data_IF_461104926005
#
_entry.id   IF_461104926005
#
_cell.length_a   1.000
_cell.length_b   1.000
_cell.length_c   1.000
_cell.angle_alpha   90.00
_cell.angle_beta   90.00
_cell.angle_gamma   90.00
#
_symmetry.space_group_name_H-M   'P 1'
#
loop_
_entity.id
_entity.type
_entity.pdbx_description
1 polymer ?
#
# COMPACT_ATOMS: atom_id res chain seq x y z
N UNK A 1 2.84 -7.71 7.60
CA UNK A 1 2.08 -6.85 9.00
C UNK A 1 1.12 -6.05 7.85
N UNK A 2 0.54 -5.61 8.22
CA UNK A 2 -0.40 -4.22 7.28
C UNK A 2 -0.22 -3.13 7.75
N UNK A 3 -0.04 -2.26 6.49
CA UNK A 3 -0.39 -0.85 6.58
C UNK A 3 -1.61 -0.31 6.90
N UNK A 4 -1.93 0.51 7.41
CA UNK A 4 -3.29 1.31 7.54
C UNK A 4 -3.62 1.96 5.94
N UNK A 5 -4.73 1.99 5.64
CA UNK A 5 -4.99 2.73 4.00
C UNK A 5 -4.32 4.00 3.92
N UNK A 6 -4.05 3.93 2.53
CA UNK A 6 -2.88 4.95 1.84
C UNK A 6 -3.31 6.22 1.84
N UNK A 7 -4.78 6.36 1.60
CA UNK A 7 -5.70 7.69 1.40
C UNK A 7 -5.68 8.47 2.94
N UNK A 8 -5.55 7.86 3.93
CA UNK A 8 -5.70 8.81 4.91
C UNK A 8 -4.98 9.01 6.01
N UNK A 9 -4.53 10.05 6.19
CA UNK A 9 -3.46 11.25 7.01
C UNK A 9 -2.43 10.19 7.97
N UNK A 10 -3.53 9.50 8.72
CA UNK A 10 -2.96 8.63 9.75
C UNK A 10 -2.22 7.09 9.31
N UNK A 11 -2.91 6.97 7.98
CA UNK A 11 -2.31 5.61 7.16
C UNK A 11 -0.54 6.14 6.11
N UNK A 12 -1.08 7.06 5.91
CA UNK A 12 -0.21 7.54 4.26
C UNK A 12 1.34 8.15 4.92
N UNK A 13 1.52 8.58 6.01
CA UNK A 13 2.91 8.96 6.32
C UNK A 13 3.58 7.60 6.61
N UNK A 14 3.31 6.00 7.10
CA UNK A 14 3.88 5.39 6.72
C UNK A 14 4.05 4.40 5.44
N UNK A 15 3.50 5.17 4.16
CA UNK A 15 4.16 4.51 2.86
C UNK A 15 5.67 4.79 2.37
N UNK A 16 6.41 4.69 3.23
CA UNK A 16 7.97 4.88 2.92
C UNK A 16 8.76 3.73 3.57
N UNK A 17 10.01 3.94 2.56
CA UNK A 17 10.85 2.95 2.30
C UNK A 17 11.61 2.59 4.30
N UNK A 18 11.23 3.72 4.82
CA UNK A 18 12.13 3.67 6.63
C UNK A 18 11.19 2.68 7.01
N UNK A 19 9.73 2.71 7.22
CA UNK A 19 9.03 2.31 7.71
C UNK A 19 8.93 0.46 7.49
N UNK A 20 9.03 0.38 6.09
CA UNK A 20 9.54 -0.99 5.28
C UNK A 20 10.60 -1.65 6.01
N UNK A 21 11.93 -0.82 6.22
CA UNK A 21 12.94 -1.25 6.63
C UNK A 21 12.51 -1.37 8.31
N UNK A 22 12.22 -1.01 8.58
CA UNK A 22 11.60 -0.94 10.22
C UNK A 22 10.80 -2.37 10.46
N UNK A 23 10.07 -2.87 9.37
CA UNK A 23 9.26 -3.81 9.78
C UNK A 23 9.93 -4.96 9.66
N UNK A 24 10.94 -4.84 8.39
CA UNK A 24 11.70 -6.45 8.63
C UNK A 24 12.80 -6.27 9.88
N UNK A 25 13.85 -5.35 9.67
CA UNK A 25 15.18 -5.40 10.45
C UNK A 25 14.31 -5.47 12.25
N UNK A 26 13.48 -4.74 12.67
CA UNK A 26 13.20 -3.86 13.77
C UNK A 26 11.94 -5.20 14.50
N UNK A 27 11.13 -5.63 13.09
CA UNK A 27 10.02 -6.43 13.80
C UNK A 27 10.01 -7.81 12.97
N UNK A 28 10.71 -8.33 12.34
CA UNK A 28 11.31 -9.80 11.67
C UNK A 28 10.27 -10.03 10.82
N UNK A 29 9.96 -8.96 10.12
CA UNK A 29 8.51 -9.29 9.34
C UNK A 29 8.94 -9.83 8.37
N UNK A 30 8.40 -11.05 7.31
CA UNK A 30 8.67 -10.78 6.34
C UNK A 30 7.90 -10.79 4.85
N UNK A 31 6.61 -10.20 5.60
CA UNK A 31 5.81 -9.58 4.28
C UNK A 31 5.20 -8.28 4.97
N UNK A 32 4.95 -7.50 4.15
CA UNK A 32 4.43 -6.37 3.88
C UNK A 32 2.91 -6.16 3.11
N UNK A 33 1.86 -5.36 3.71
CA UNK A 33 0.76 -5.79 2.58
C UNK A 33 0.51 -3.79 2.71
N UNK A 34 0.72 -3.24 0.96
CA UNK A 34 0.25 -1.90 0.92
C UNK A 34 -0.90 -1.74 0.67
N UNK A 35 -2.28 -1.45 1.63
CA UNK A 35 -3.31 -1.53 1.68
C UNK A 35 -3.82 -0.15 0.70
N UNK A 36 -3.92 -0.08 -0.80
CA UNK A 36 -4.41 1.29 -1.30
C UNK A 36 -5.79 1.11 -1.36
N UNK A 37 -6.38 2.54 -0.94
CA UNK A 37 -7.46 3.11 -0.36
C UNK A 37 -8.26 3.52 -2.09
N UNK A 38 -9.52 3.10 -2.00
CA UNK A 38 -9.98 3.04 -3.58
C UNK A 38 -10.55 4.32 -3.56
N UNK A 39 -11.90 4.33 -2.63
CA UNK A 39 -13.04 5.16 -2.37
C UNK A 39 -12.23 6.63 -1.40
N UNK A 40 -13.45 6.91 -1.15
CA UNK A 40 -13.33 8.79 -0.33
C UNK A 40 -11.90 9.47 -0.26
N UNK A 41 -11.69 9.58 -1.48
CA UNK A 41 -10.17 10.36 -2.03
C UNK A 41 -9.16 9.20 -2.41
N UNK A 42 -9.47 7.83 -1.95
CA UNK A 42 -8.13 7.03 -2.67
C UNK A 42 -7.64 7.08 -4.35
N UNK A 43 -7.97 5.79 -4.54
CA UNK A 43 -7.29 5.78 -6.14
C UNK A 43 -7.89 6.40 -7.38
N UNK A 44 -9.40 5.91 -6.84
CA UNK A 44 -10.43 6.56 -8.04
C UNK A 44 -10.56 7.95 -8.06
N UNK A 45 -10.26 8.66 -7.10
CA UNK A 45 -9.93 10.06 -7.16
C UNK A 45 -8.40 10.87 -7.18
N UNK A 46 -7.38 10.15 -7.03
CA UNK A 46 -6.28 10.62 -6.90
C UNK A 46 -5.12 9.00 -7.19
N UNK A 47 -5.38 8.39 -8.48
CA UNK A 47 -4.89 7.35 -9.17
C UNK A 47 -2.90 7.40 -8.87
N UNK A 48 -2.50 8.59 -9.15
CA UNK A 48 -0.79 8.75 -9.70
C UNK A 48 -0.41 8.51 -8.10
N UNK A 49 -1.16 9.01 -7.60
CA UNK A 49 -0.68 9.46 -6.01
C UNK A 49 -1.02 8.17 -5.07
N UNK A 50 -1.93 7.49 -5.02
CA UNK A 50 -2.60 6.41 -4.21
C UNK A 50 -0.69 5.24 -4.76
N UNK A 51 -1.27 4.75 -6.21
CA UNK A 51 -0.66 4.44 -7.05
C UNK A 51 1.32 4.48 -6.56
N UNK A 52 1.99 5.66 -6.53
CA UNK A 52 2.98 6.00 -6.00
C UNK A 52 3.69 5.51 -4.56
N UNK A 53 2.47 6.26 -3.52
CA UNK A 53 2.96 5.25 -1.91
C UNK A 53 3.03 3.61 -2.64
N UNK A 54 1.69 3.05 -3.12
CA UNK A 54 1.94 1.68 -2.88
C UNK A 54 3.58 1.42 -3.61
N UNK A 55 4.01 2.04 -4.63
CA UNK A 55 5.05 1.38 -5.21
C UNK A 55 6.02 1.80 -4.17
N UNK A 56 6.58 2.57 -3.64
CA UNK A 56 7.22 2.66 -2.80
C UNK A 56 7.29 1.76 -1.67
N UNK A 57 6.40 1.40 -1.42
CA UNK A 57 6.44 -0.05 -0.40
C UNK A 57 7.08 -1.37 -1.36
N UNK A 58 6.05 -1.49 -2.38
CA UNK A 58 6.91 -2.15 -3.33
C UNK A 58 8.69 -2.16 -3.52
N UNK A 59 8.85 -1.45 -3.53
CA UNK A 59 10.59 -1.13 -4.24
C UNK A 59 11.35 -1.17 -2.64
N UNK A 60 10.75 -0.43 -2.10
CA UNK A 60 11.22 -1.12 -0.26
C UNK A 60 11.06 -2.52 0.03
N UNK A 61 10.31 -3.06 -0.16
CA UNK A 61 9.81 -4.58 0.00
C UNK A 61 11.14 -5.71 -0.72
N UNK A 62 11.32 -4.98 -1.91
CA UNK A 62 12.30 -5.87 -3.15
C UNK A 62 13.89 -5.67 -2.11
N UNK A 63 13.93 -4.58 -1.76
CA UNK A 63 15.18 -3.80 -1.55
C UNK A 63 15.68 -4.66 -0.47
N UNK A 64 14.41 -4.89 0.86
CA UNK A 64 14.80 -5.29 2.01
C UNK A 64 14.72 -7.04 1.78
N UNK A 65 14.44 -7.44 0.52
CA UNK A 65 14.63 -9.10 0.11
C UNK A 65 12.80 -9.70 1.16
N UNK A 66 12.26 -8.87 1.70
CA UNK A 66 10.91 -9.23 1.66
C UNK A 66 9.49 -9.14 0.61
N UNK A 67 8.54 -10.17 1.14
CA UNK A 67 7.53 -9.98 0.21
C UNK A 67 6.59 -8.42 0.63
N UNK A 68 5.46 -8.27 -0.40
CA UNK A 68 4.52 -7.69 -0.45
C UNK A 68 3.07 -8.02 -0.96
N UNK A 69 2.04 -7.76 -0.32
CA UNK A 69 0.82 -7.64 -1.16
C UNK A 69 0.52 -6.12 -1.41
N UNK A 70 -0.34 -6.58 -2.74
CA UNK A 70 -0.63 -5.07 -3.19
C UNK A 70 -2.06 -5.33 -3.05
N UNK A 71 -2.60 -4.73 -2.62
CA UNK A 71 -3.98 -4.70 -2.30
C UNK A 71 -5.06 -3.75 -2.56
N UNK A 72 -6.06 -4.07 -3.32
CA UNK A 72 -7.01 -3.33 -3.70
C UNK A 72 -8.21 -2.88 -3.01
N UNK A 73 -7.74 -1.93 -1.83
CA UNK A 73 -8.54 -1.84 -0.74
C UNK A 73 -9.76 -1.21 -0.93
N UNK A 74 -10.90 -2.07 -1.06
CA UNK A 74 -12.13 -1.31 -1.21
C UNK A 74 -13.44 -2.16 -1.03
N UNK A 75 -14.68 -1.36 -0.11
CA UNK A 75 -15.56 -1.98 0.74
C UNK A 75 -16.49 -2.54 -0.58
N UNK A 76 -16.28 -1.57 -1.97
CA UNK A 76 -17.73 -1.74 -3.05
C UNK A 76 -16.56 -2.74 -4.11
N UNK A 77 -15.59 -3.29 -4.00
CA UNK A 77 -14.62 -3.90 -4.93
C UNK A 77 -15.52 -4.04 -6.22
N UNK A 78 -16.44 -4.68 -5.72
CA UNK A 78 -17.60 -5.73 -6.74
C UNK A 78 -17.92 -4.71 -8.09
N UNK A 79 -18.24 -3.59 -7.57
CA UNK A 79 -17.98 -2.24 -8.47
C UNK A 79 -17.12 -1.34 -9.61
N UNK A 80 -15.94 -1.91 -9.19
CA UNK A 80 -14.61 -1.39 -9.24
C UNK A 80 -13.45 -2.20 -10.41
N UNK A 81 -14.19 -3.37 -10.49
CA UNK A 81 -13.15 -4.57 -11.47
C UNK A 81 -12.61 -3.53 -12.41
N UNK A 82 -12.73 -3.12 -12.74
CA UNK A 82 -12.50 -2.86 -14.22
C UNK A 82 -11.03 -1.99 -14.02
N UNK A 83 -11.23 -1.17 -12.86
CA UNK A 83 -9.95 -0.25 -11.94
C UNK A 83 -9.08 -0.91 -11.69
N UNK A 84 -9.51 -2.01 -10.91
CA UNK A 84 -8.63 -3.17 -10.44
C UNK A 84 -7.49 -3.23 -11.49
N UNK A 85 -7.86 -3.56 -12.50
CA UNK A 85 -6.93 -4.28 -13.45
C UNK A 85 -6.52 -3.52 -14.93
N UNK A 86 -6.30 -2.38 -14.64
CA UNK A 86 -6.15 -1.15 -15.14
C UNK A 86 -4.63 -1.03 -14.88
#
# INVERSE_FOLDING_TARGET
MSLFWSQWSEGSVFYTANTVQSLKCNWNANVVRAAMGVENGGYLTNPSTEQAKVETVIKAAIAQGIYVIVDWHDHNAQNHVDQAVS
#
